data_IF_531126060646
#
_entry.id   IF_531126060646
#
_cell.length_a   1.000
_cell.length_b   1.000
_cell.length_c   1.000
_cell.angle_alpha   90.00
_cell.angle_beta   90.00
_cell.angle_gamma   90.00
#
_symmetry.space_group_name_H-M   'P 1'
#
loop_
_entity.id
_entity.type
_entity.pdbx_description
1 polymer ?
#
# COMPACT_ATOMS: atom_id res chain seq x y z
N UNK A 1 -0.46 -4.85 22.77
CA UNK A 1 1.01 -6.11 22.72
C UNK A 1 1.54 -5.31 21.92
N UNK A 2 3.08 -5.36 22.38
CA UNK A 2 4.25 -4.66 21.60
C UNK A 2 4.50 -6.05 20.36
N UNK A 3 4.45 -7.00 21.17
CA UNK A 3 4.62 -8.55 19.73
C UNK A 3 3.74 -8.24 18.21
N UNK A 4 2.28 -8.27 18.72
CA UNK A 4 1.51 -7.80 18.09
C UNK A 4 1.88 -6.45 16.71
N UNK A 5 2.60 -5.01 17.09
CA UNK A 5 2.82 -4.53 16.54
C UNK A 5 4.21 -4.78 15.93
N UNK A 6 5.21 -4.83 16.65
CA UNK A 6 6.44 -5.10 15.93
C UNK A 6 6.16 -6.29 14.91
N UNK A 7 5.84 -7.44 14.98
CA UNK A 7 5.46 -8.21 13.78
C UNK A 7 4.66 -7.52 12.92
N UNK A 8 3.36 -6.36 12.93
CA UNK A 8 3.39 -5.65 11.53
C UNK A 8 4.26 -5.03 11.46
N UNK A 9 4.56 -4.47 11.85
CA UNK A 9 6.01 -3.65 11.33
C UNK A 9 7.03 -4.12 10.17
N UNK A 10 7.90 -5.27 10.97
CA UNK A 10 8.58 -5.97 10.01
C UNK A 10 8.26 -6.94 9.41
N UNK A 11 7.27 -7.90 9.62
CA UNK A 11 6.51 -8.61 8.07
C UNK A 11 5.53 -8.01 7.29
N UNK A 12 4.49 -6.77 7.48
CA UNK A 12 3.79 -6.43 6.54
C UNK A 12 4.73 -5.63 6.08
N UNK A 13 4.75 -4.27 6.95
CA UNK A 13 5.23 -3.00 6.52
C UNK A 13 6.92 -2.43 5.70
N UNK A 14 7.64 -3.12 6.52
CA UNK A 14 8.92 -3.23 5.89
C UNK A 14 9.16 -3.87 4.36
N UNK A 15 8.49 -5.01 4.41
CA UNK A 15 8.70 -5.53 3.06
C UNK A 15 7.92 -5.15 1.83
N UNK A 16 7.11 -4.24 2.65
CA UNK A 16 5.80 -3.48 1.10
C UNK A 16 6.75 -2.19 1.42
N UNK A 17 6.91 -1.38 2.24
CA UNK A 17 7.98 -0.38 1.48
C UNK A 17 9.16 -0.89 0.88
N UNK A 18 10.04 -1.87 1.13
CA UNK A 18 10.92 -2.03 -0.17
C UNK A 18 10.57 -2.43 -1.40
N UNK A 19 9.00 -2.92 -1.67
CA UNK A 19 8.82 -3.53 -2.83
C UNK A 19 7.54 -2.19 -3.11
N UNK A 20 7.84 -0.96 -3.00
CA UNK A 20 6.49 -0.24 -3.24
C UNK A 20 7.06 0.84 -4.30
N UNK A 21 8.56 0.63 -4.89
CA UNK A 21 9.04 0.95 -5.92
C UNK A 21 10.36 2.48 -5.12
N UNK A 22 10.04 2.49 -4.24
CA UNK A 22 10.57 3.65 -3.13
C UNK A 22 12.42 3.31 -3.31
N UNK A 23 12.79 2.43 -3.02
CA UNK A 23 14.05 1.93 -2.94
C UNK A 23 14.82 1.49 -4.75
N UNK A 24 13.75 0.51 -4.94
CA UNK A 24 14.12 0.23 -6.50
C UNK A 24 13.58 0.37 -7.35
N UNK A 25 13.67 1.15 -8.41
CA UNK A 25 12.92 1.70 -9.58
C UNK A 25 12.06 -0.07 -10.12
N UNK A 26 10.55 0.13 -10.80
CA UNK A 26 10.09 -0.87 -10.97
C UNK A 26 10.44 -1.42 -12.59
N UNK A 27 10.86 -0.23 -13.27
CA UNK A 27 11.97 -0.11 -14.82
C UNK A 27 12.96 -1.41 -14.74
N UNK A 28 13.30 -2.22 -14.95
CA UNK A 28 14.29 -3.21 -15.18
C UNK A 28 13.98 -4.47 -14.05
N UNK A 29 12.71 -4.63 -12.72
CA UNK A 29 12.54 -5.34 -12.27
C UNK A 29 12.38 -6.88 -13.07
N UNK A 30 12.87 -8.22 -12.48
CA UNK A 30 12.28 -9.36 -13.13
C UNK A 30 10.56 -9.17 -13.05
N UNK A 31 10.19 -10.73 -13.74
CA UNK A 31 8.84 -10.24 -14.14
C UNK A 31 7.93 -10.47 -12.85
N UNK A 32 8.60 -10.99 -11.87
CA UNK A 32 7.58 -11.79 -10.74
C UNK A 32 7.52 -10.99 -9.47
N UNK A 33 9.06 -10.16 -9.36
CA UNK A 33 8.87 -8.85 -8.26
C UNK A 33 7.83 -7.93 -9.17
N UNK A 34 7.92 -7.64 -10.46
CA UNK A 34 6.87 -6.63 -11.05
C UNK A 34 5.66 -6.95 -10.48
N UNK A 35 5.26 -8.50 -10.72
CA UNK A 35 3.66 -8.96 -10.26
C UNK A 35 3.79 -8.37 -8.62
N UNK A 36 4.56 -8.56 -7.33
CA UNK A 36 4.73 -8.34 -6.20
C UNK A 36 4.46 -7.20 -5.84
N UNK A 37 5.00 -6.24 -6.66
CA UNK A 37 4.84 -4.49 -7.08
C UNK A 37 3.75 -3.70 -7.03
N UNK A 38 3.34 -4.75 -8.14
CA UNK A 38 1.88 -3.88 -8.91
C UNK A 38 0.40 -4.50 -7.47
N UNK A 39 0.71 -5.69 -7.01
CA UNK A 39 -0.26 -5.93 -5.68
C UNK A 39 -0.07 -5.28 -4.74
N UNK A 40 1.13 -4.95 -4.46
CA UNK A 40 1.75 -3.84 -2.74
C UNK A 40 1.12 -2.69 -3.14
N UNK A 41 -0.15 -1.87 -2.47
CA UNK A 41 -1.01 -0.98 -2.30
C UNK A 41 -0.26 0.25 -2.57
N UNK A 42 1.23 0.05 -1.90
CA UNK A 42 1.94 1.13 -1.10
C UNK A 42 2.51 1.81 -2.58
N UNK A 43 2.90 1.11 -3.53
CA UNK A 43 3.69 1.05 -5.19
C UNK A 43 2.23 2.47 -5.63
N UNK A 44 1.34 2.19 -5.19
CA UNK A 44 -0.03 3.47 -5.63
C UNK A 44 0.13 4.42 -4.78
N UNK A 45 0.61 4.94 -3.42
CA UNK A 45 0.36 5.77 -2.68
C UNK A 45 1.65 6.26 -3.08
N UNK A 46 2.87 5.78 -3.12
CA UNK A 46 4.09 6.44 -4.18
C UNK A 46 4.30 7.50 -5.13
N UNK A 47 3.63 6.12 -6.00
CA UNK A 47 3.22 6.26 -7.18
C UNK A 47 2.70 7.87 -7.46
N UNK A 48 1.54 8.37 -6.81
CA UNK A 48 0.21 9.34 -6.55
C UNK A 48 1.52 10.61 -5.70
N UNK A 49 2.16 10.55 -4.85
CA UNK A 49 2.89 11.75 -4.34
C UNK A 49 3.59 11.79 -5.28
N UNK A 50 4.60 11.12 -6.52
CA UNK A 50 5.38 11.42 -7.14
C UNK A 50 4.56 12.55 -8.36
N UNK A 51 3.37 11.87 -8.48
CA UNK A 51 2.73 12.10 -9.62
C UNK A 51 2.57 14.10 -9.55
N UNK A 52 1.86 14.01 -8.05
CA UNK A 52 1.75 15.46 -7.77
C UNK A 52 3.14 16.11 -7.23
N UNK A 53 4.28 16.08 -6.97
CA UNK A 53 5.44 16.69 -7.01
C UNK A 53 5.93 16.87 -7.74
N UNK A 54 6.15 16.39 -8.84
CA UNK A 54 6.97 16.76 -10.46
C UNK A 54 5.90 15.68 -11.38
N UNK A 55 4.93 16.37 -11.86
CA UNK A 55 4.05 15.58 -12.93
C UNK A 55 4.69 15.81 -13.99
N UNK A 56 5.79 16.46 -14.21
CA UNK A 56 6.63 16.66 -15.43
C UNK A 56 7.95 15.86 -15.59
N UNK A 57 8.21 14.50 -14.66
CA UNK A 57 9.11 13.36 -14.55
C UNK A 57 9.05 12.31 -15.59
N UNK A 58 9.38 12.31 -16.27
CA UNK A 58 9.49 11.32 -17.70
C UNK A 58 9.80 9.81 -16.93
N UNK A 59 10.18 9.50 -15.71
CA UNK A 59 10.22 8.51 -14.88
C UNK A 59 8.70 7.76 -14.67
N UNK A 60 8.17 8.62 -15.17
CA UNK A 60 6.64 8.08 -14.41
C UNK A 60 5.95 7.58 -15.30
N UNK A 61 6.07 8.31 -16.60
CA UNK A 61 5.65 6.93 -17.68
C UNK A 61 6.83 5.54 -18.07
N UNK A 62 7.73 5.69 -17.61
CA UNK A 62 8.44 4.51 -17.68
C UNK A 62 8.05 3.44 -16.85
N UNK A 63 7.73 3.46 -15.80
CA UNK A 63 7.40 1.83 -14.93
C UNK A 63 6.39 2.44 -13.47
N UNK A 64 5.48 3.42 -13.80
CA UNK A 64 4.47 3.87 -12.58
C UNK A 64 3.60 3.99 -13.06
N UNK A 65 2.04 3.41 -12.42
CA UNK A 65 1.03 3.52 -12.92
C UNK A 65 0.78 4.98 -13.16
N UNK A 66 -0.29 5.24 -13.92
CA UNK A 66 -1.18 6.63 -14.21
C UNK A 66 -1.94 6.92 -12.65
N UNK A 67 -1.97 8.23 -12.82
CA UNK A 67 -2.10 8.99 -11.41
C UNK A 67 -3.38 8.88 -11.08
N UNK A 68 -4.84 8.29 -11.65
CA UNK A 68 -6.11 7.98 -11.65
C UNK A 68 -6.26 7.09 -10.90
N UNK A 69 -5.59 5.96 -11.78
CA UNK A 69 -5.16 4.75 -10.95
C UNK A 69 -4.67 4.27 -9.50
N UNK A 70 -3.47 5.51 -9.50
CA UNK A 70 -2.93 5.56 -8.03
C UNK A 70 -3.84 5.78 -6.90
N UNK A 71 -4.99 7.07 -7.13
CA UNK A 71 -5.59 7.52 -6.45
C UNK A 71 -6.79 6.68 -5.98
N UNK A 72 -7.58 5.52 -7.74
CA UNK A 72 -8.89 4.48 -6.98
C UNK A 72 -7.86 3.49 -6.28
N UNK A 73 -6.86 3.04 -6.28
CA UNK A 73 -6.57 2.22 -5.80
C UNK A 73 -6.09 2.05 -4.09
N UNK A 74 -4.94 3.83 -4.24
CA UNK A 74 -5.61 4.06 -2.61
C UNK A 74 -6.50 4.71 -1.29
N UNK A 75 -7.38 5.05 -2.72
CA UNK A 75 -8.83 4.94 -1.41
C UNK A 75 -9.45 4.06 -1.20
N UNK A 76 -9.81 2.65 -2.43
CA UNK A 76 -10.28 1.53 -1.74
C UNK A 76 -9.90 0.57 -1.16
N UNK A 77 -8.01 0.83 -0.98
CA UNK A 77 -7.43 0.24 -0.10
C UNK A 77 -7.92 1.02 1.62
N UNK A 78 -7.52 2.18 1.69
CA UNK A 78 -8.12 3.08 2.85
C UNK A 78 -9.19 2.92 2.81
N UNK A 79 -10.50 2.40 1.98
CA UNK A 79 -11.82 2.25 2.35
C UNK A 79 -11.43 0.59 3.36
N UNK A 80 -11.08 -0.19 2.62
CA UNK A 80 -10.93 -1.58 2.79
C UNK A 80 -10.22 -1.84 4.24
N UNK A 81 -9.34 -1.21 4.72
CA UNK A 81 -8.53 -1.31 5.58
C UNK A 81 -9.61 -0.64 6.68
N UNK A 82 -10.29 0.23 6.72
CA UNK A 82 -11.52 0.87 7.63
C UNK A 82 -11.98 -0.32 7.89
N UNK A 83 -13.15 -0.01 6.63
CA UNK A 83 -14.18 -1.43 6.61
C UNK A 83 -13.88 -2.16 7.38
N UNK A 84 -12.22 -2.92 7.26
CA UNK A 84 -12.18 -4.78 8.31
C UNK A 84 -11.79 -3.92 9.76
N UNK A 85 -11.64 -2.68 9.76
CA UNK A 85 -11.06 -2.46 11.46
C UNK A 85 -12.55 -2.05 12.20
N UNK A 86 -13.17 -1.75 11.23
CA UNK A 86 -14.68 -1.22 11.96
C UNK A 86 -15.69 -2.37 12.14
N UNK A 87 -15.48 -3.19 11.47
CA UNK A 87 -16.36 -4.69 11.30
C UNK A 87 -15.36 -5.42 12.57
N UNK A 88 -14.25 -5.31 12.45
CA UNK A 88 -13.26 -6.52 13.92
C UNK A 88 -13.58 -5.78 15.25
N UNK A 89 -14.02 -4.51 15.39
CA UNK A 89 -14.27 -3.60 16.62
C UNK A 89 -15.81 -4.01 16.71
N UNK A 90 -16.38 -3.62 15.76
CA UNK A 90 -17.96 -4.24 15.91
C UNK A 90 -18.53 -5.51 16.76
N UNK A 91 -17.51 -6.66 16.24
CA UNK A 91 -17.61 -7.75 17.04
C UNK A 91 -16.93 -8.20 18.48
N UNK A 92 -16.47 -7.23 18.51
CA UNK A 92 -15.57 -7.56 19.97
C UNK A 92 -16.66 -6.13 20.92
N UNK A 93 -17.92 -5.97 20.82
CA UNK A 93 -18.47 -5.13 21.48
C UNK A 93 -19.61 -5.79 22.47
N UNK A 94 -20.08 -7.00 22.44
CA UNK A 94 -21.09 -8.00 23.00
C UNK A 94 -19.97 -9.33 23.64
N UNK A 95 -20.13 -9.07 24.96
CA UNK A 95 -21.27 -9.49 26.11
C UNK A 95 -21.09 -8.47 27.38
N UNK A 96 -22.13 -7.72 27.61
CA UNK A 96 -22.64 -6.82 28.49
C UNK A 96 -23.99 -7.75 28.84
N UNK A 97 -23.76 -8.93 29.73
CA UNK A 97 -24.63 -9.89 30.31
C UNK A 97 -23.87 -10.26 31.85
N UNK A 98 -24.58 -9.73 32.86
CA UNK A 98 -24.37 -10.22 34.54
C UNK A 98 -22.93 -9.49 35.16
#
# INVERSE_FOLDING_TARGET
>A
STQGFHAIMNLLLFPMWLLSGALFPPSGASTWVGWVMKVNPLTYELAAVRHLLDPQNPMLELGFPSLPLCVLVTVLFSLGTFLVSFWVVQQRSVPILE
#
